data_IF_037222120466
#
_entry.id   IF_037222120466
#
_cell.length_a   1.000
_cell.length_b   1.000
_cell.length_c   1.000
_cell.angle_alpha   90.00
_cell.angle_beta   90.00
_cell.angle_gamma   90.00
#
_symmetry.space_group_name_H-M   'P 1'
#
loop_
_entity.id
_entity.type
_entity.pdbx_description
1 polymer ?
#
# COMPACT_ATOMS: atom_id res chain seq x y z
N UNK A 1 12.91 -51.92 -33.67
CA UNK A 1 11.72 -50.89 -33.34
C UNK A 1 11.70 -50.91 -31.14
N UNK A 2 12.26 -51.84 -30.96
CA UNK A 2 12.56 -51.45 -29.10
C UNK A 2 13.49 -50.76 -28.78
N UNK A 3 14.91 -50.02 -29.75
CA UNK A 3 15.32 -48.89 -29.09
C UNK A 3 15.13 -47.46 -28.80
N UNK A 4 13.63 -47.24 -29.72
CA UNK A 4 12.90 -45.94 -29.56
C UNK A 4 12.44 -45.37 -28.25
N UNK A 5 11.93 -46.49 -28.04
CA UNK A 5 10.74 -46.76 -26.56
C UNK A 5 11.29 -46.12 -25.50
N UNK A 6 12.78 -46.20 -25.33
CA UNK A 6 13.43 -45.85 -24.12
C UNK A 6 13.60 -44.62 -23.87
N UNK A 7 13.95 -44.00 -25.05
CA UNK A 7 14.19 -42.48 -25.25
C UNK A 7 13.18 -41.77 -24.80
N UNK A 8 12.47 -41.86 -25.29
CA UNK A 8 10.56 -41.44 -24.97
C UNK A 8 10.54 -41.18 -23.99
N UNK A 9 10.48 -42.62 -22.95
CA UNK A 9 10.01 -42.39 -21.83
C UNK A 9 10.72 -41.21 -20.94
N UNK A 10 12.31 -40.95 -21.47
CA UNK A 10 13.28 -40.38 -20.84
C UNK A 10 13.07 -38.59 -20.93
N UNK A 11 12.75 -38.25 -21.91
CA UNK A 11 11.83 -37.13 -22.11
C UNK A 11 10.71 -36.59 -21.28
N UNK A 12 9.83 -37.70 -20.88
CA UNK A 12 8.69 -37.62 -20.51
C UNK A 12 8.87 -36.74 -18.84
N UNK A 13 10.01 -37.06 -18.13
CA UNK A 13 10.50 -36.84 -16.75
C UNK A 13 11.43 -35.46 -16.87
N UNK A 14 11.86 -34.97 -17.82
CA UNK A 14 12.57 -33.79 -17.60
C UNK A 14 11.30 -31.90 -17.52
N UNK A 15 9.86 -32.48 -17.39
CA UNK A 15 9.31 -31.45 -16.72
C UNK A 15 8.94 -31.61 -15.20
N UNK A 16 10.01 -31.45 -14.69
CA UNK A 16 9.89 -31.42 -13.19
C UNK A 16 10.43 -29.63 -13.36
N UNK A 17 9.10 -29.09 -13.61
CA UNK A 17 8.90 -27.49 -13.41
C UNK A 17 9.76 -27.37 -11.77
N UNK A 18 10.65 -26.44 -12.08
CA UNK A 18 11.15 -25.84 -10.63
C UNK A 18 10.23 -24.92 -10.14
N UNK A 19 9.51 -25.80 -9.24
CA UNK A 19 8.58 -24.70 -8.27
C UNK A 19 9.45 -24.00 -7.74
N UNK A 20 9.30 -22.28 -7.73
CA UNK A 20 10.42 -21.97 -6.94
C UNK A 20 9.89 -22.00 -5.74
N UNK A 21 10.96 -22.48 -4.87
CA UNK A 21 10.83 -22.62 -3.69
C UNK A 21 9.85 -21.43 -2.10
N UNK A 22 9.04 -21.76 -1.91
CA UNK A 22 8.20 -20.41 -0.71
C UNK A 22 9.02 -19.87 -0.25
N UNK A 23 9.54 -18.92 0.20
CA UNK A 23 10.34 -17.96 0.99
C UNK A 23 9.94 -18.19 2.52
N UNK A 24 10.32 -19.06 3.01
CA UNK A 24 10.03 -18.88 4.76
C UNK A 24 10.45 -18.38 5.93
N UNK A 25 11.53 -17.48 5.12
CA UNK A 25 12.61 -16.49 5.76
C UNK A 25 12.58 -15.41 4.87
N UNK A 26 11.47 -14.25 5.66
CA UNK A 26 11.36 -12.83 5.07
C UNK A 26 11.80 -11.91 5.80
N UNK A 27 12.75 -10.93 5.65
CA UNK A 27 13.19 -9.37 5.90
C UNK A 27 12.19 -8.64 4.92
N UNK A 28 11.29 -8.03 5.38
CA UNK A 28 10.21 -6.87 4.98
C UNK A 28 11.42 -5.61 5.71
N UNK A 29 11.30 -5.04 4.24
CA UNK A 29 11.84 -3.44 4.58
C UNK A 29 10.86 -2.19 4.13
N UNK A 30 9.64 -2.85 3.85
CA UNK A 30 8.00 -2.48 3.38
C UNK A 30 7.04 -2.92 4.36
N UNK A 31 6.67 -1.93 4.81
CA UNK A 31 5.55 -1.75 5.96
C UNK A 31 4.38 -2.07 4.94
N UNK A 32 3.77 -1.98 4.04
CA UNK A 32 2.58 -2.45 3.22
C UNK A 32 2.63 -3.77 3.42
N UNK A 33 3.88 -4.58 2.36
CA UNK A 33 4.39 -5.62 2.44
C UNK A 33 3.95 -6.39 3.60
N UNK A 34 4.45 -6.07 4.58
CA UNK A 34 4.36 -6.99 6.29
C UNK A 34 2.81 -6.59 6.61
N UNK A 35 2.61 -6.22 6.09
CA UNK A 35 0.65 -5.82 6.72
C UNK A 35 0.35 -7.23 5.27
N UNK A 36 0.51 -7.07 4.20
CA UNK A 36 -0.32 -8.04 2.97
C UNK A 36 0.20 -9.21 3.92
N UNK A 37 1.34 -9.67 4.48
CA UNK A 37 1.93 -10.94 5.23
C UNK A 37 0.93 -11.12 6.16
N UNK A 38 0.45 -10.24 7.07
CA UNK A 38 -0.22 -10.35 8.34
C UNK A 38 -2.00 -10.85 7.98
N UNK A 39 -2.39 -9.77 6.50
CA UNK A 39 -3.29 -10.16 5.88
C UNK A 39 -3.56 -11.63 6.01
N UNK A 40 -2.90 -12.20 5.22
CA UNK A 40 -3.04 -13.71 4.78
C UNK A 40 -2.27 -14.33 5.48
N UNK A 41 -2.58 -14.38 7.18
CA UNK A 41 -2.25 -15.49 8.23
C UNK A 41 -0.24 -15.97 8.01
N UNK A 42 0.69 -15.36 7.03
CA UNK A 42 2.18 -15.78 6.81
C UNK A 42 3.04 -14.60 7.89
N UNK A 43 2.76 -14.06 8.67
CA UNK A 43 3.41 -13.46 9.91
C UNK A 43 4.47 -13.98 10.04
N UNK A 44 4.31 -15.69 10.92
CA UNK A 44 5.16 -16.35 11.47
C UNK A 44 6.56 -16.88 9.83
N UNK A 45 6.39 -16.10 8.81
CA UNK A 45 8.11 -16.39 7.84
C UNK A 45 8.66 -14.74 7.86
N UNK A 46 8.45 -13.77 8.93
CA UNK A 46 8.49 -12.71 9.15
C UNK A 46 9.86 -12.97 9.89
N UNK A 47 10.98 -12.52 9.84
CA UNK A 47 12.51 -12.76 10.51
C UNK A 47 13.09 -11.31 11.21
N UNK A 48 12.57 -10.32 9.72
CA UNK A 48 12.81 -9.11 10.14
C UNK A 48 12.34 -7.90 9.49
N UNK A 49 12.62 -6.75 9.97
CA UNK A 49 11.10 -5.70 9.77
C UNK A 49 12.08 -4.51 9.58
N UNK A 50 11.43 -3.26 8.94
CA UNK A 50 11.58 -2.07 9.65
C UNK A 50 10.99 -1.33 10.63
N UNK A 51 11.45 -0.50 11.85
CA UNK A 51 10.85 0.10 12.93
C UNK A 51 9.22 0.70 12.50
N UNK A 52 8.95 0.63 10.92
CA UNK A 52 7.54 1.50 10.51
C UNK A 52 6.38 0.35 9.97
N UNK A 53 6.85 -0.90 10.55
CA UNK A 53 6.27 -2.07 9.92
C UNK A 53 5.56 -2.35 11.14
N UNK A 54 3.81 -2.82 10.55
CA UNK A 54 2.74 -3.33 11.94
C UNK A 54 3.19 -4.46 12.17
N UNK A 55 3.65 -4.90 12.94
CA UNK A 55 3.99 -6.09 13.73
C UNK A 55 3.83 -6.36 15.31
N UNK A 56 2.95 -7.14 15.32
CA UNK A 56 2.46 -7.63 16.73
C UNK A 56 4.00 -7.86 17.93
N UNK A 57 3.42 -7.45 19.14
CA UNK A 57 4.46 -7.63 19.79
C UNK A 57 5.34 -9.14 20.38
N UNK A 58 4.24 -10.16 20.06
CA UNK A 58 4.28 -11.26 20.11
C UNK A 58 5.18 -12.47 19.98
N UNK A 59 4.98 -11.73 18.32
CA UNK A 59 5.74 -12.18 17.19
C UNK A 59 7.20 -12.31 17.13
N UNK A 60 7.56 -10.99 18.03
CA UNK A 60 9.59 -10.95 18.02
C UNK A 60 9.97 -10.88 16.55
N UNK A 61 9.39 -10.12 16.09
CA UNK A 61 10.31 -9.89 14.66
C UNK A 61 11.32 -8.73 14.63
N UNK A 62 12.70 -9.18 14.23
CA UNK A 62 13.47 -8.56 14.51
C UNK A 62 13.90 -7.07 13.59
N UNK A 63 13.73 -5.96 14.40
CA UNK A 63 14.06 -4.55 13.71
C UNK A 63 15.53 -4.52 13.05
N UNK A 64 15.28 -4.50 11.92
CA UNK A 64 16.95 -4.70 11.00
C UNK A 64 17.06 -3.37 10.55
N UNK A 65 16.14 -2.20 10.18
CA UNK A 65 16.00 -0.96 9.68
C UNK A 65 15.29 -0.10 10.45
N UNK A 66 15.63 1.47 10.20
CA UNK A 66 14.65 2.07 10.37
C UNK A 66 14.46 3.07 9.18
N UNK A 67 14.25 4.36 9.44
CA UNK A 67 13.42 5.30 8.11
C UNK A 67 15.25 5.87 7.83
N UNK A 68 16.24 6.09 8.31
CA UNK A 68 17.82 6.02 7.91
C UNK A 68 18.68 5.52 7.47
N UNK A 69 18.56 3.79 7.77
CA UNK A 69 19.74 3.47 7.93
C UNK A 69 18.86 1.66 7.82
N UNK A 70 19.69 0.72 7.21
CA UNK A 70 19.85 -0.20 7.32
C UNK A 70 20.86 -1.16 8.12
N UNK A 71 20.39 -2.06 9.41
CA UNK A 71 21.73 -3.03 9.67
C UNK A 71 21.63 -3.94 8.46
N UNK A 72 23.36 -4.04 8.04
CA UNK A 72 22.73 -5.02 7.12
C UNK A 72 23.59 -6.65 7.92
N UNK A 73 24.32 -6.34 8.62
CA UNK A 73 24.54 -7.39 9.74
C UNK A 73 23.97 -8.00 10.32
N UNK A 74 22.55 -7.56 10.52
CA UNK A 74 22.22 -8.22 11.15
C UNK A 74 20.56 -8.90 10.29
N UNK A 75 20.45 -7.99 8.80
CA UNK A 75 19.70 -8.74 8.29
C UNK A 75 20.76 -9.98 7.56
N UNK A 76 22.36 -10.38 7.49
CA UNK A 76 22.86 -11.35 6.89
C UNK A 76 22.94 -12.09 8.07
N UNK A 77 23.07 -12.03 9.37
CA UNK A 77 22.50 -12.62 10.74
C UNK A 77 21.20 -13.73 10.45
N UNK A 78 20.34 -12.91 9.99
CA UNK A 78 18.57 -13.58 9.90
C UNK A 78 18.87 -14.20 9.12
N UNK A 79 19.82 -15.32 8.17
CA UNK A 79 19.39 -15.67 6.79
C UNK A 79 18.71 -15.59 5.96
N UNK A 80 17.90 -14.68 6.02
CA UNK A 80 16.75 -14.72 4.86
C UNK A 80 16.67 -15.20 3.36
N UNK A 81 15.62 -16.02 3.12
CA UNK A 81 15.21 -16.12 1.77
C UNK A 81 14.99 -15.47 0.81
N UNK A 82 14.69 -14.39 1.28
CA UNK A 82 14.48 -13.42 0.64
C UNK A 82 14.19 -12.16 1.39
N UNK A 83 15.05 -10.71 0.97
CA UNK A 83 14.44 -9.43 0.95
C UNK A 83 13.79 -8.59 0.81
N UNK A 84 12.48 -8.15 0.96
CA UNK A 84 11.53 -7.05 -0.14
C UNK A 84 12.20 -5.90 0.21
N UNK A 85 12.27 -4.76 -0.41
CA UNK A 85 12.34 -3.87 -0.88
C UNK A 85 11.88 -2.73 -1.40
N UNK A 86 12.06 -1.66 -1.32
CA UNK A 86 10.95 -0.86 -1.97
C UNK A 86 11.85 0.78 -2.47
N UNK A 87 11.17 0.98 -3.22
CA UNK A 87 11.66 2.68 -3.75
C UNK A 87 11.93 3.98 -2.60
N UNK A 88 11.43 3.24 -1.88
CA UNK A 88 12.15 4.21 -0.53
C UNK A 88 13.37 4.00 -0.06
N UNK A 89 13.94 2.85 -0.36
CA UNK A 89 15.37 2.48 -0.03
C UNK A 89 15.72 3.02 -1.15
N UNK A 90 17.67 3.15 -1.00
CA UNK A 90 18.50 3.85 -1.95
C UNK A 90 19.35 2.76 -3.17
N UNK A 91 19.35 2.99 -3.92
CA UNK A 91 19.86 1.62 -4.92
C UNK A 91 20.73 1.13 -4.49
N UNK A 92 21.73 2.22 -4.21
CA UNK A 92 23.72 1.45 -3.62
C UNK A 92 22.99 0.60 -2.74
N UNK A 93 22.07 0.42 -1.56
CA UNK A 93 21.88 -0.26 -0.22
C UNK A 93 21.43 -1.67 -1.12
N UNK A 94 20.23 -1.20 -1.73
CA UNK A 94 19.42 -2.86 -2.65
C UNK A 94 20.97 -3.71 -3.25
N UNK A 95 21.79 -2.81 -4.04
CA UNK A 95 22.58 -3.24 -4.92
C UNK A 95 23.87 -3.87 -3.63
N UNK A 96 24.28 -3.36 -3.00
CA UNK A 96 25.02 -4.15 -1.90
C UNK A 96 24.62 -5.44 -0.72
N UNK A 97 23.08 -5.32 0.07
CA UNK A 97 22.38 -6.46 -0.41
C UNK A 97 22.73 -7.31 -1.73
N UNK A 98 22.28 -7.38 -2.66
CA UNK A 98 22.54 -8.36 -3.72
C UNK A 98 23.89 -8.69 -3.71
N UNK A 99 24.88 -7.99 -3.60
CA UNK A 99 26.49 -8.20 -3.89
C UNK A 99 27.01 -9.36 -2.41
N UNK A 100 26.02 -8.69 -1.68
CA UNK A 100 26.11 -9.74 -0.05
C UNK A 100 25.34 -10.97 -0.44
N UNK A 101 25.33 -11.28 -1.72
CA UNK A 101 24.89 -12.78 -2.21
C UNK A 101 22.68 -13.20 -1.95
N UNK A 102 22.31 -11.84 -1.53
CA UNK A 102 20.92 -11.95 -0.60
C UNK A 102 19.83 -12.10 -1.84
N UNK A 103 19.06 -12.53 -1.98
CA UNK A 103 18.21 -12.55 -2.82
C UNK A 103 17.34 -11.29 -2.68
N UNK A 104 17.28 -10.01 -3.08
CA UNK A 104 16.49 -8.87 -3.04
C UNK A 104 15.24 -8.54 -4.28
N UNK A 105 14.24 -8.74 -3.40
CA UNK A 105 12.45 -8.50 -4.16
C UNK A 105 12.85 -6.84 -4.29
N UNK A 106 11.95 -6.27 -5.64
CA UNK A 106 12.13 -4.67 -5.23
C UNK A 106 10.71 -4.55 -5.60
N UNK A 107 9.93 -4.01 -4.74
CA UNK A 107 8.56 -3.41 -5.24
C UNK A 107 8.64 -1.95 -4.89
N UNK A 108 8.15 -1.80 -6.27
CA UNK A 108 7.52 0.09 -6.83
C UNK A 108 6.83 0.22 -5.64
N UNK A 109 6.56 1.65 -5.27
CA UNK A 109 4.87 1.75 -4.88
C UNK A 109 4.08 1.79 -5.45
N UNK A 110 2.89 1.41 -5.20
CA UNK A 110 1.51 1.14 -6.07
C UNK A 110 0.90 2.69 -6.67
N UNK A 111 1.10 2.67 -7.68
CA UNK A 111 0.32 3.67 -8.69
C UNK A 111 -1.25 3.64 -8.30
N UNK A 112 -2.24 2.32 -8.47
CA UNK A 112 -3.73 1.91 -8.28
C UNK A 112 -3.56 1.15 -7.36
N UNK A 113 -4.96 0.34 -7.30
CA UNK A 113 -5.82 0.01 -6.89
C UNK A 113 -5.60 -1.80 -7.52
N UNK A 114 -5.45 -1.10 -8.84
CA UNK A 114 -4.94 -2.67 -9.79
C UNK A 114 -3.65 -2.93 -9.23
N UNK A 115 -2.63 -2.21 -8.91
CA UNK A 115 -1.46 -2.24 -9.02
C UNK A 115 -1.35 -3.35 -7.79
N UNK A 116 -2.24 -2.05 -6.34
CA UNK A 116 -2.32 -2.76 -5.15
C UNK A 116 -2.71 -4.19 -5.40
N UNK A 117 -3.55 -4.54 -5.86
CA UNK A 117 -4.06 -6.07 -6.05
C UNK A 117 -3.07 -6.82 -6.84
N UNK A 118 -2.56 -6.56 -7.34
CA UNK A 118 -1.24 -7.11 -8.22
C UNK A 118 0.21 -7.32 -7.41
N UNK A 119 0.69 -6.76 -6.81
CA UNK A 119 1.37 -6.82 -5.58
C UNK A 119 1.13 -7.42 -4.72
N UNK A 120 -0.05 -7.68 -4.12
CA UNK A 120 -0.41 -8.57 -2.79
C UNK A 120 -0.64 -9.62 -3.24
N UNK A 121 -1.55 -9.73 -4.74
CA UNK A 121 -0.76 -11.75 -5.28
C UNK A 121 0.61 -11.86 -5.52
N UNK A 122 1.50 -11.06 -6.12
CA UNK A 122 2.76 -11.56 -6.12
C UNK A 122 3.38 -12.13 -4.69
N UNK A 123 3.34 -11.18 -3.94
CA UNK A 123 3.29 -11.18 -2.57
C UNK A 123 2.99 -12.84 -1.97
N UNK A 124 1.70 -13.18 -2.49
CA UNK A 124 0.99 -14.56 -2.03
C UNK A 124 1.51 -15.50 -2.91
N UNK A 125 2.24 -15.41 -3.86
CA UNK A 125 2.92 -16.60 -4.36
C UNK A 125 4.43 -16.50 -4.08
N UNK A 126 4.97 -15.53 -3.43
CA UNK A 126 5.89 -15.37 -2.93
C UNK A 126 5.79 -16.44 -1.94
N UNK A 127 4.72 -16.54 -1.03
CA UNK A 127 5.17 -17.29 0.02
C UNK A 127 3.60 -18.52 0.19
N UNK A 128 3.60 -18.88 -1.41
CA UNK A 128 2.94 -19.83 -1.76
C UNK A 128 1.63 -19.93 -1.35
N UNK A 129 1.24 -18.49 -1.23
CA UNK A 129 -0.43 -18.72 -1.01
C UNK A 129 -1.07 -17.63 -1.67
N UNK A 130 -0.54 -17.97 -3.17
CA UNK A 130 -1.54 -17.29 -4.19
C UNK A 130 -2.42 -17.62 -5.00
N UNK A 131 -3.38 -18.58 -4.42
CA UNK A 131 -4.35 -19.18 -4.85
C UNK A 131 -5.45 -18.27 -3.28
N UNK A 132 -5.09 -18.03 -2.20
CA UNK A 132 -5.60 -17.21 -0.98
C UNK A 132 -5.45 -16.08 -1.34
N UNK A 133 -4.62 -15.36 -1.95
CA UNK A 133 -4.17 -14.14 -2.11
C UNK A 133 -5.11 -13.35 -3.95
N UNK A 134 -5.47 -14.06 -4.61
CA UNK A 134 -6.13 -14.13 -5.32
C UNK A 134 -8.01 -14.21 -5.03
N UNK A 135 -8.37 -14.79 -4.52
CA UNK A 135 -9.53 -15.05 -3.93
C UNK A 135 -9.79 -13.62 -2.82
N UNK A 136 -8.98 -13.31 -2.02
CA UNK A 136 -8.97 -11.99 -1.29
C UNK A 136 -9.16 -10.71 -1.83
N UNK A 137 -8.48 -10.58 -3.16
CA UNK A 137 -8.63 -9.61 -3.74
C UNK A 137 -9.91 -9.60 -4.88
N UNK A 138 -10.36 -11.34 -5.13
CA UNK A 138 -11.33 -11.07 -6.03
C UNK A 138 -12.60 -10.63 -5.18
N UNK A 139 -12.84 -10.85 -3.60
CA UNK A 139 -13.49 -10.40 -2.50
C UNK A 139 -13.27 -9.01 -2.61
N UNK A 140 -12.56 -8.53 -2.45
CA UNK A 140 -12.20 -6.91 -2.45
C UNK A 140 -12.79 -5.85 -3.85
N UNK A 141 -12.66 -6.72 -4.62
CA UNK A 141 -13.04 -5.95 -5.92
C UNK A 141 -14.50 -5.89 -6.12
N UNK A 142 -15.01 -7.01 -5.60
CA UNK A 142 -16.14 -7.56 -5.69
C UNK A 142 -17.28 -6.28 -4.52
N UNK A 143 -16.13 -6.42 -3.61
CA UNK A 143 -16.68 -5.32 -2.25
C UNK A 143 -17.03 -3.77 -2.80
N UNK A 144 -16.24 -3.36 -3.53
CA UNK A 144 -15.92 -1.53 -4.12
C UNK A 144 -16.80 -1.73 -5.83
N UNK A 145 -17.14 -2.86 -5.96
CA UNK A 145 -18.23 -2.71 -7.16
C UNK A 145 -19.38 -2.49 -6.52
N UNK A 146 -19.70 -2.99 -5.34
CA UNK A 146 -21.11 -2.64 -4.49
C UNK A 146 -21.30 -1.08 -3.89
N UNK A 147 -20.06 -0.61 -3.58
CA UNK A 147 -19.84 0.41 -2.59
C UNK A 147 -19.87 1.56 -3.81
N UNK A 148 -19.55 1.74 -5.08
CA UNK A 148 -19.53 2.07 -6.15
C UNK A 148 -21.57 2.28 -6.85
N UNK A 149 -21.99 1.57 -6.50
CA UNK A 149 -23.43 1.34 -6.95
C UNK A 149 -24.36 2.12 -5.87
N UNK A 150 -23.80 2.44 -4.80
CA UNK A 150 -24.50 3.19 -3.50
C UNK A 150 -24.21 4.64 -3.66
N UNK A 151 -23.46 4.90 -4.80
CA UNK A 151 -22.93 6.22 -4.44
C UNK A 151 -23.92 7.43 -5.83
N UNK A 152 -24.32 8.33 -4.87
CA UNK A 152 -25.60 8.88 -5.30
C UNK A 152 -25.30 9.34 -6.99
N UNK A 153 -26.18 9.53 -7.83
CA UNK A 153 -25.80 9.62 -9.06
C UNK A 153 -25.77 11.48 -9.12
N UNK A 154 -24.99 12.16 -9.89
CA UNK A 154 -25.04 13.15 -10.33
C UNK A 154 -24.22 14.70 -9.10
N UNK A 155 -24.08 13.43 -7.73
CA UNK A 155 -23.20 13.93 -7.30
C UNK A 155 -21.55 14.08 -7.59
N UNK A 156 -20.87 15.15 -7.62
CA UNK A 156 -19.25 14.66 -7.90
C UNK A 156 -18.90 16.15 -7.14
N UNK A 157 -18.65 16.06 -5.94
CA UNK A 157 -18.02 16.55 -4.64
C UNK A 157 -16.41 16.96 -4.52
N UNK A 158 -16.11 18.35 -5.09
CA UNK A 158 -15.12 18.39 -5.14
C UNK A 158 -14.11 17.95 -3.46
N UNK A 159 -12.93 17.06 -3.64
CA UNK A 159 -12.38 16.43 -2.75
C UNK A 159 -11.06 17.23 -2.73
N UNK A 160 -10.44 17.11 -1.25
CA UNK A 160 -8.92 17.17 -1.21
C UNK A 160 -8.65 16.06 -0.22
N UNK A 161 -7.25 15.44 -0.24
CA UNK A 161 -6.86 14.32 0.63
C UNK A 161 -5.48 14.70 0.95
N UNK A 162 -5.45 15.56 2.31
CA UNK A 162 -4.51 15.72 3.18
C UNK A 162 -3.65 14.43 3.57
N UNK A 163 -2.38 14.48 2.94
CA UNK A 163 -1.15 13.59 3.77
C UNK A 163 0.03 14.15 4.43
N UNK A 164 0.01 15.38 4.39
CA UNK A 164 0.96 16.17 5.05
C UNK A 164 0.57 17.41 5.32
N UNK A 165 1.26 18.12 6.37
CA UNK A 165 0.80 19.45 7.13
C UNK A 165 2.37 20.22 6.61
N UNK A 166 3.60 20.07 7.14
CA UNK A 166 4.71 21.02 7.12
C UNK A 166 5.79 20.33 6.30
N UNK A 167 6.02 20.16 5.22
CA UNK A 167 4.83 21.09 4.00
C UNK A 167 3.31 20.63 3.75
N UNK A 168 2.89 21.13 3.46
CA UNK A 168 1.24 20.66 3.14
C UNK A 168 1.24 19.86 2.14
N UNK A 169 0.98 18.36 1.97
CA UNK A 169 0.86 17.54 0.63
C UNK A 169 -0.15 16.81 0.77
N UNK A 170 -0.98 16.88 -0.62
CA UNK A 170 -2.15 16.28 -0.85
C UNK A 170 -1.87 15.32 -2.15
N UNK A 171 -3.11 14.16 -2.27
CA UNK A 171 -2.97 13.82 -3.35
C UNK A 171 -3.19 14.04 -4.46
N UNK A 172 -2.54 13.43 -5.35
CA UNK A 172 -2.10 13.67 -7.01
C UNK A 172 -2.21 12.83 -8.01
N UNK A 173 -2.87 12.75 -9.28
CA UNK A 173 -2.93 11.63 -10.18
C UNK A 173 -1.43 10.98 -10.25
N UNK A 174 -1.58 9.31 -10.65
CA UNK A 174 -0.42 8.51 -10.51
C UNK A 174 -0.33 8.27 -9.29
N UNK A 175 -0.89 8.60 -7.84
CA UNK A 175 -0.91 7.52 -7.08
C UNK A 175 -2.40 6.84 -6.54
N UNK A 176 -2.20 5.91 -5.55
CA UNK A 176 -3.31 4.84 -5.58
C UNK A 176 -3.94 6.15 -4.83
N UNK A 177 -3.68 7.31 -4.01
CA UNK A 177 -4.36 7.62 -2.93
C UNK A 177 -5.60 8.64 -4.11
N UNK A 178 -5.37 8.50 -5.79
CA UNK A 178 -6.12 9.15 -6.77
C UNK A 178 -7.57 7.72 -6.98
N UNK A 179 -7.50 7.06 -6.62
CA UNK A 179 -8.22 5.88 -6.97
C UNK A 179 -9.52 6.30 -5.64
N UNK A 180 -8.89 6.45 -4.43
CA UNK A 180 -9.88 6.53 -3.45
C UNK A 180 -10.75 8.01 -3.36
N UNK A 181 -10.39 9.06 -4.07
CA UNK A 181 -11.33 9.88 -5.24
C UNK A 181 -12.10 9.79 -5.78
N UNK A 182 -11.64 9.32 -6.80
CA UNK A 182 -12.30 8.52 -8.25
C UNK A 182 -13.18 7.47 -7.96
N UNK A 183 -12.65 6.51 -6.94
CA UNK A 183 -13.83 5.45 -6.75
C UNK A 183 -14.84 6.11 -5.70
N UNK A 184 -14.86 6.99 -5.17
CA UNK A 184 -15.63 7.77 -4.11
C UNK A 184 -16.72 8.18 -4.89
N UNK A 185 -16.47 8.61 -6.22
CA UNK A 185 -17.37 9.60 -6.77
C UNK A 185 -16.92 11.11 -6.90
N UNK A 186 -15.62 11.94 -6.21
CA UNK A 186 -15.42 13.17 -6.41
C UNK A 186 -14.50 13.20 -6.96
N UNK A 187 -14.08 14.66 -7.17
CA UNK A 187 -13.36 15.31 -7.89
C UNK A 187 -12.12 15.53 -7.27
N UNK A 188 -10.93 15.28 -7.47
CA UNK A 188 -9.60 15.56 -7.09
C UNK A 188 -9.27 17.35 -8.00
N UNK A 189 -9.49 17.93 -6.33
CA UNK A 189 -9.15 19.44 -6.64
C UNK A 189 -7.42 19.94 -7.22
N UNK A 190 -6.58 18.44 -6.97
CA UNK A 190 -5.37 18.69 -7.27
C UNK A 190 -5.17 17.84 -8.32
N UNK A 191 -5.99 17.70 -9.65
CA UNK A 191 -5.50 16.61 -10.84
C UNK A 191 -5.01 17.05 -11.65
N UNK A 192 -4.72 18.53 -11.72
CA UNK A 192 -3.62 18.96 -12.79
C UNK A 192 -2.31 19.02 -12.45
N UNK A 193 -2.05 18.59 -10.90
CA UNK A 193 -0.65 19.10 -10.44
C UNK A 193 0.12 17.66 -10.27
N UNK A 194 1.68 17.97 -10.74
CA UNK A 194 2.49 16.57 -10.63
C UNK A 194 2.79 16.39 -9.33
N UNK A 195 3.15 17.31 -8.54
CA UNK A 195 3.34 17.13 -7.35
C UNK A 195 2.78 17.50 -6.53
N UNK A 196 2.84 16.99 -5.00
CA UNK A 196 1.51 16.95 -4.35
C UNK A 196 2.17 18.29 -2.96
N UNK A 197 2.41 18.96 -3.08
CA UNK A 197 3.05 20.17 -2.40
C UNK A 197 2.61 20.91 -2.86
N UNK A 198 1.32 21.53 -1.38
CA UNK A 198 0.04 22.42 -1.94
C UNK A 198 0.57 23.90 -1.05
N UNK A 199 -0.19 24.75 -1.29
CA UNK A 199 -0.06 25.97 -0.23
C UNK A 199 -1.57 25.93 -0.17
N UNK A 200 -1.65 26.43 0.98
CA UNK A 200 -3.29 26.63 2.04
C UNK A 200 -3.98 27.75 0.65
N UNK A 201 -3.10 29.07 0.49
CA UNK A 201 -4.25 29.41 -0.36
C UNK A 201 -4.51 28.65 -1.80
N UNK A 202 -4.18 28.09 -2.28
CA UNK A 202 -4.59 27.08 -3.85
C UNK A 202 -5.75 26.18 -2.75
N UNK A 203 -5.68 25.74 -2.08
CA UNK A 203 -6.76 24.88 -1.78
C UNK A 203 -8.55 25.49 -0.95
N UNK A 204 -7.77 27.28 -0.88
CA UNK A 204 -8.68 27.87 -0.17
C UNK A 204 -9.37 28.28 -1.69
N UNK A 205 -8.58 28.55 -2.88
CA UNK A 205 -8.92 28.95 -4.21
C UNK A 205 -9.51 27.61 -4.55
N UNK A 206 -9.96 26.52 -4.50
CA UNK A 206 -10.44 25.60 -4.78
C UNK A 206 -11.78 25.27 -4.42
N UNK A 207 -11.55 25.65 -3.50
CA UNK A 207 -12.77 25.44 -2.20
C UNK A 207 -13.74 23.76 -2.21
N UNK A 208 -12.76 22.89 -2.20
CA UNK A 208 -13.78 21.63 -1.57
C UNK A 208 -14.73 21.36 -0.83
N UNK A 209 -15.86 20.54 -1.34
CA UNK A 209 -16.56 20.42 -0.76
C UNK A 209 -16.25 19.53 0.46
N UNK A 210 -15.26 18.86 0.40
CA UNK A 210 -15.06 17.85 1.18
C UNK A 210 -13.13 17.64 1.52
N UNK A 211 -12.73 17.72 3.07
CA UNK A 211 -11.26 17.73 3.01
C UNK A 211 -11.17 16.49 3.84
N UNK A 212 -10.45 15.51 4.11
CA UNK A 212 -9.95 14.07 4.13
C UNK A 212 -8.58 14.58 4.46
N UNK A 213 -8.21 14.32 5.98
CA UNK A 213 -6.59 14.66 6.40
C UNK A 213 -6.20 13.35 7.07
N UNK A 214 -4.98 12.70 6.28
CA UNK A 214 -4.64 11.72 6.29
C UNK A 214 -3.35 11.85 7.41
N UNK A 215 -3.07 11.87 8.43
CA UNK A 215 -1.94 12.33 9.06
C UNK A 215 -1.76 11.55 10.56
N UNK A 216 -0.81 11.53 10.63
CA UNK A 216 -0.84 10.37 11.83
C UNK A 216 -0.34 11.33 13.30
N UNK A 217 -1.29 11.29 14.20
CA UNK A 217 -1.45 11.60 15.77
C UNK A 217 -2.05 12.74 15.88
N UNK A 218 -1.01 13.61 16.80
CA UNK A 218 -1.82 15.01 17.07
C UNK A 218 -2.34 16.13 15.87
N UNK A 219 -0.99 16.21 15.17
CA UNK A 219 -0.95 17.10 14.07
C UNK A 219 -2.26 16.83 12.99
N UNK A 220 -2.83 16.16 13.24
CA UNK A 220 -4.03 15.41 12.50
C UNK A 220 -5.34 16.70 13.16
N UNK A 221 -5.58 16.72 14.31
CA UNK A 221 -6.36 17.83 14.52
C UNK A 221 -6.11 19.28 14.73
N UNK A 222 -4.95 19.54 14.77
CA UNK A 222 -4.73 20.94 14.56
C UNK A 222 -4.86 21.36 13.49
N UNK A 223 -4.38 20.46 11.94
CA UNK A 223 -5.04 20.82 11.05
C UNK A 223 -6.51 20.57 10.04
N UNK A 224 -6.99 20.19 11.06
CA UNK A 224 -8.53 20.06 11.08
C UNK A 224 -9.45 21.12 11.76
N UNK A 225 -8.69 21.97 12.68
CA UNK A 225 -9.11 22.84 13.66
C UNK A 225 -8.95 24.15 12.65
N UNK A 226 -7.42 24.21 12.46
CA UNK A 226 -6.91 24.97 11.29
C UNK A 226 -7.85 25.06 9.73
N UNK A 227 -8.84 24.07 8.70
CA UNK A 227 -9.64 24.25 8.15
C UNK A 227 -10.85 24.75 8.89
N UNK A 228 -11.01 24.03 9.45
CA UNK A 228 -12.59 24.75 10.15
C UNK A 228 -12.62 25.85 10.17
N UNK A 229 -11.30 26.67 10.72
CA UNK A 229 -11.40 28.36 10.63
C UNK A 229 -11.11 28.99 9.73
N UNK A 230 -11.62 28.33 8.67
CA UNK A 230 -11.69 29.32 7.22
C UNK A 230 -13.04 28.91 6.94
N UNK A 231 -13.67 30.49 7.63
CA UNK A 231 -15.07 29.97 7.55
C UNK A 231 -15.94 30.32 6.46
N UNK A 232 -15.41 30.79 5.17
CA UNK A 232 -15.54 30.95 3.95
C UNK A 232 -15.61 29.74 3.07
N UNK A 233 -14.81 28.39 3.09
CA UNK A 233 -14.25 27.48 2.84
C UNK A 233 -15.55 26.26 2.72
N UNK A 234 -16.17 25.59 1.61
CA UNK A 234 -17.53 25.11 1.62
C UNK A 234 -17.27 23.42 2.29
N UNK A 235 -16.18 23.31 2.79
CA UNK A 235 -16.07 22.04 3.47
C UNK A 235 -16.45 22.56 5.26
N UNK A 236 -16.21 23.85 5.10
CA UNK A 236 -15.81 24.16 6.44
C UNK A 236 -17.51 24.47 6.87
N UNK A 237 -17.86 25.11 5.94
CA UNK A 237 -19.53 25.49 6.31
C UNK A 237 -20.42 24.21 6.12
N UNK A 238 -20.17 23.34 5.63
CA UNK A 238 -20.76 21.75 5.95
C UNK A 238 -20.02 20.75 7.02
N UNK A 239 -19.24 21.43 7.65
CA UNK A 239 -18.40 20.18 8.44
C UNK A 239 -18.06 19.16 8.06
N UNK A 240 -17.76 18.91 6.67
CA UNK A 240 -17.10 18.22 5.84
C UNK A 240 -16.06 17.63 6.01
N UNK A 241 -15.04 17.93 7.06
CA UNK A 241 -13.54 17.88 7.50
C UNK A 241 -13.68 16.80 8.42
N UNK A 242 -12.88 15.78 7.79
CA UNK A 242 -12.53 14.28 8.31
C UNK A 242 -11.33 13.85 8.50
N UNK A 243 -10.72 13.42 9.80
CA UNK A 243 -9.50 12.50 9.90
C UNK A 243 -10.06 11.36 9.75
N UNK A 244 -9.06 10.33 8.87
CA UNK A 244 -8.89 9.05 8.56
C UNK A 244 -7.98 8.51 9.09
N UNK A 245 -7.84 7.29 9.27
CA UNK A 245 -6.62 6.41 9.93
C UNK A 245 -5.95 6.13 8.79
N UNK A 246 -4.64 6.52 9.06
CA UNK A 246 -3.49 6.84 8.15
C UNK A 246 -3.18 5.29 8.34
N UNK A 247 -3.25 4.40 9.01
CA UNK A 247 -2.38 3.06 8.93
C UNK A 247 -3.47 2.02 7.78
N UNK A 248 -4.58 2.85 8.08
CA UNK A 248 -5.48 1.66 6.94
C UNK A 248 -5.24 2.47 5.45
N UNK A 249 -5.29 4.10 5.46
CA UNK A 249 -5.12 4.96 4.45
C UNK A 249 -4.23 4.96 3.72
N UNK A 250 -2.96 5.08 4.32
CA UNK A 250 -1.46 5.21 3.94
C UNK A 250 -0.97 3.16 3.72
N UNK A 251 -1.68 2.47 4.21
CA UNK A 251 -0.90 1.28 3.52
C UNK A 251 -1.70 0.60 2.71
N UNK A 252 -0.95 0.43 1.47
CA UNK A 252 -2.04 0.08 -0.05
C UNK A 252 -1.63 -1.73 0.16
N UNK A 253 -3.11 -2.34 0.91
CA UNK A 253 -3.18 -3.61 0.86
C UNK A 253 -4.72 -3.08 0.09
N UNK A 254 -5.54 -4.34 -0.52
CA UNK A 254 -6.55 -4.78 -1.31
C UNK A 254 -7.52 -4.07 -0.17
N UNK A 255 -7.41 -4.88 1.05
CA UNK A 255 -8.55 -5.17 2.25
C UNK A 255 -8.44 -3.79 2.91
N UNK A 256 -7.52 -3.27 3.22
CA UNK A 256 -7.24 -1.62 3.86
C UNK A 256 -7.81 -0.34 2.78
N UNK A 257 -7.37 -0.63 1.97
CA UNK A 257 -7.80 0.31 0.42
C UNK A 257 -9.45 0.35 0.52
N UNK A 258 -10.13 -1.07 0.27
CA UNK A 258 -11.56 -1.10 -0.04
C UNK A 258 -12.27 -0.45 1.43
N UNK A 259 -11.77 -1.03 2.90
CA UNK A 259 -12.67 -0.52 4.12
C UNK A 259 -12.54 1.15 3.72
N UNK A 260 -10.83 1.59 4.08
CA UNK A 260 -10.94 2.88 3.83
C UNK A 260 -11.72 4.07 2.63
N UNK A 261 -11.99 3.24 1.81
CA UNK A 261 -13.06 3.68 0.90
C UNK A 261 -14.32 3.70 0.98
N UNK A 262 -14.71 2.56 1.98
CA UNK A 262 -16.24 2.26 2.09
C UNK A 262 -16.40 3.57 3.23
N UNK A 263 -15.26 4.03 4.51
CA UNK A 263 -15.72 4.80 5.18
C UNK A 263 -15.62 6.35 4.62
N UNK A 264 -14.78 6.86 3.62
CA UNK A 264 -14.68 7.55 2.69
C UNK A 264 -16.28 7.91 2.26
N UNK A 265 -16.56 7.27 1.62
CA UNK A 265 -18.32 7.17 0.84
C UNK A 265 -19.18 7.78 2.18
N UNK A 266 -18.99 6.87 2.96
CA UNK A 266 -20.08 6.99 3.87
C UNK A 266 -19.89 8.62 5.17
N UNK A 267 -18.90 9.06 4.40
CA UNK A 267 -18.43 10.61 5.33
C UNK A 267 -18.71 11.55 3.99
N UNK A 268 -18.35 11.08 2.62
CA UNK A 268 -19.07 12.08 1.83
C UNK A 268 -20.52 12.20 1.45
N UNK A 269 -21.35 11.12 1.72
CA UNK A 269 -22.44 11.37 1.33
C UNK A 269 -23.89 11.17 2.89
#
# INVERSE_FOLDING_TARGET
MRKYSFILILLLFSQLAVQAQDAKRIVSLVPWVTKSLYLMGEQSRLVGCTSFCPVEAADKIEVVANAMNINIEKVLLLKPDVVIASSLIKPETIDNLRKLGLKVVYQAYPKSFEEICAFFIQIGELVGQGANAKELVFQQKARLTKLKVGIPEGKNPNVFIQIGAKPLFCAVPETFMEDFIRFSGGKNIAAELKLGSVTREYVLKQDPDVIFIVTMGIVAQEEKDTWLSYQSLSASKSKKIFILDADKTCSPTPILFVDALEEMIRLMY
#
